data_IF_933098501916
#
_entry.id   IF_933098501916
#
_cell.length_a   1.000
_cell.length_b   1.000
_cell.length_c   1.000
_cell.angle_alpha   90.00
_cell.angle_beta   90.00
_cell.angle_gamma   90.00
#
_symmetry.space_group_name_H-M   'P 1'
#
loop_
_entity.id
_entity.type
_entity.pdbx_description
1 polymer ?
#
# COMPACT_ATOMS: atom_id res chain seq x y z
N UNK A 1 9.64 -6.76 -11.36
CA UNK A 1 8.29 -6.82 -10.92
C UNK A 1 7.84 -4.55 -9.83
N UNK A 2 8.96 -4.42 -9.46
CA UNK A 2 9.03 -3.37 -8.72
C UNK A 2 9.06 -2.07 -9.61
N UNK A 3 9.83 -2.50 -11.35
CA UNK A 3 9.79 -1.64 -12.25
C UNK A 3 8.04 -1.34 -12.76
N UNK A 4 6.71 -2.24 -13.32
CA UNK A 4 5.97 -2.19 -12.95
C UNK A 4 4.99 -1.35 -11.97
N UNK A 5 5.43 -1.55 -10.84
CA UNK A 5 4.56 -0.20 -9.71
C UNK A 5 5.87 0.75 -9.93
N UNK A 6 6.84 1.41 -10.41
CA UNK A 6 7.68 2.43 -10.35
C UNK A 6 6.87 3.01 -11.84
N UNK A 7 6.46 2.30 -12.72
CA UNK A 7 6.09 3.03 -13.98
C UNK A 7 4.63 3.74 -13.66
N UNK A 8 3.81 2.19 -13.18
CA UNK A 8 2.65 3.13 -12.32
C UNK A 8 2.41 4.40 -11.33
N UNK A 9 3.49 4.47 -10.54
CA UNK A 9 3.43 5.06 -9.58
C UNK A 9 3.80 6.70 -10.39
N UNK A 10 5.33 6.48 -11.55
CA UNK A 10 5.17 7.50 -12.35
C UNK A 10 4.32 8.42 -12.38
N UNK A 11 3.65 7.65 -13.64
CA UNK A 11 2.41 7.70 -14.33
C UNK A 11 1.47 8.29 -13.35
N UNK A 12 1.18 8.07 -12.29
CA UNK A 12 0.06 8.74 -12.10
C UNK A 12 0.53 9.93 -10.93
N UNK A 13 1.30 9.99 -10.60
CA UNK A 13 2.09 11.45 -9.36
C UNK A 13 1.81 12.51 -10.53
N UNK A 14 1.96 12.17 -12.38
CA UNK A 14 1.63 13.69 -12.64
C UNK A 14 0.16 14.59 -12.67
N UNK A 15 -1.00 13.61 -12.21
CA UNK A 15 -1.86 14.14 -11.77
C UNK A 15 -1.56 15.09 -10.81
N UNK A 16 -0.62 15.29 -9.75
CA UNK A 16 -0.15 15.88 -8.14
C UNK A 16 -0.24 17.65 -8.99
N UNK A 17 0.35 17.68 -10.05
CA UNK A 17 0.97 18.77 -10.77
C UNK A 17 -0.01 19.40 -11.09
N UNK A 18 -1.70 18.98 -11.24
CA UNK A 18 -2.73 19.47 -11.74
C UNK A 18 -4.00 19.30 -10.91
N UNK A 19 -3.36 19.13 -9.61
CA UNK A 19 -4.54 19.29 -8.16
C UNK A 19 -4.48 20.50 -7.77
N UNK A 20 -6.43 20.58 -7.73
CA UNK A 20 -6.57 21.83 -7.12
C UNK A 20 -6.69 21.78 -5.74
N UNK A 21 -5.34 22.57 -5.05
CA UNK A 21 -5.48 22.60 -3.84
C UNK A 21 -5.57 23.98 -2.91
N UNK A 22 -6.59 24.45 -1.83
CA UNK A 22 -6.52 25.14 -1.03
C UNK A 22 -5.25 26.15 -0.78
N UNK A 23 -5.41 27.50 -1.18
CA UNK A 23 -3.65 28.13 -0.23
C UNK A 23 -3.94 27.58 0.96
N UNK A 24 -2.79 27.64 2.05
CA UNK A 24 -2.69 28.43 3.11
C UNK A 24 -3.02 29.53 3.65
N UNK A 25 -3.91 29.54 4.81
CA UNK A 25 -4.05 30.99 5.22
C UNK A 25 -2.98 31.82 6.04
N UNK A 26 -2.11 31.50 5.69
CA UNK A 26 -0.81 31.70 7.11
C UNK A 26 0.63 31.36 5.82
N UNK A 27 1.44 32.37 5.63
CA UNK A 27 3.01 32.07 4.77
C UNK A 27 3.77 31.14 5.59
N UNK A 28 3.87 29.64 4.25
CA UNK A 28 4.36 28.81 4.77
C UNK A 28 6.16 28.67 4.16
N UNK A 29 6.99 28.85 5.13
CA UNK A 29 8.64 28.44 4.90
C UNK A 29 8.50 27.42 4.39
N UNK A 30 8.46 26.80 2.90
CA UNK A 30 8.57 25.38 2.57
C UNK A 30 9.57 24.61 3.93
N UNK A 31 8.85 24.07 5.02
CA UNK A 31 9.40 23.33 6.08
C UNK A 31 9.85 22.07 5.96
N UNK A 32 11.03 22.15 5.36
CA UNK A 32 11.43 20.61 4.51
C UNK A 32 11.72 19.58 6.06
N UNK A 33 12.19 19.80 7.26
CA UNK A 33 12.66 18.97 8.15
C UNK A 33 10.45 18.27 8.61
N UNK A 34 9.59 19.21 8.26
CA UNK A 34 8.29 18.96 8.55
C UNK A 34 7.92 17.85 7.59
N UNK A 35 8.43 18.41 6.07
CA UNK A 35 8.03 17.62 5.07
C UNK A 35 8.30 15.82 5.29
N UNK A 36 9.75 15.59 5.27
CA UNK A 36 10.76 14.78 5.36
C UNK A 36 10.15 13.87 6.81
N UNK A 37 10.04 14.13 7.77
CA UNK A 37 9.44 13.45 9.10
C UNK A 37 7.63 13.23 8.83
N UNK A 38 7.12 13.92 8.30
CA UNK A 38 5.95 13.12 7.95
C UNK A 38 6.11 12.05 6.61
N UNK A 39 6.36 12.31 6.11
CA UNK A 39 7.10 11.13 5.23
C UNK A 39 7.45 10.07 5.75
N UNK A 40 8.84 10.15 6.82
CA UNK A 40 9.13 8.72 7.77
C UNK A 40 8.02 8.41 7.95
N UNK A 41 7.21 9.11 8.63
CA UNK A 41 6.20 7.88 9.70
C UNK A 41 5.25 7.71 9.00
N UNK A 42 4.58 8.49 8.02
CA UNK A 42 3.42 7.63 7.55
C UNK A 42 4.00 6.52 6.00
N UNK A 43 5.57 6.78 5.80
CA UNK A 43 6.41 5.90 4.62
C UNK A 43 6.53 4.05 5.91
N UNK A 44 6.63 4.80 7.05
CA UNK A 44 7.17 3.60 8.20
C UNK A 44 6.33 2.61 8.47
N UNK A 45 4.54 2.97 8.76
CA UNK A 45 4.07 2.54 9.45
C UNK A 45 3.25 1.48 7.78
N UNK A 46 3.61 2.23 6.83
CA UNK A 46 2.97 1.31 5.58
C UNK A 46 4.08 0.17 5.65
N UNK A 47 5.13 0.39 5.72
CA UNK A 47 6.14 -0.13 5.39
C UNK A 47 5.87 -1.55 6.48
N UNK A 48 5.39 -1.50 7.85
CA UNK A 48 5.28 -2.21 8.97
C UNK A 48 3.82 -3.05 8.47
N UNK A 49 2.86 -2.20 8.47
CA UNK A 49 1.75 -2.84 7.61
C UNK A 49 1.54 -3.49 6.71
N UNK A 50 2.69 -3.45 5.65
CA UNK A 50 3.12 -4.78 4.29
C UNK A 50 3.72 -5.86 4.94
N UNK A 51 4.29 -5.74 5.70
CA UNK A 51 5.21 -6.70 6.82
C UNK A 51 4.17 -7.68 7.46
N UNK A 52 3.25 -6.87 8.40
CA UNK A 52 2.00 -7.55 9.04
C UNK A 52 1.40 -8.59 8.14
N UNK A 53 0.58 -7.71 7.01
CA UNK A 53 -0.09 -8.60 5.65
C UNK A 53 0.54 -9.55 5.51
N UNK A 54 2.19 -10.04 5.45
CA UNK A 54 3.44 -10.78 4.13
C UNK A 54 3.29 -11.84 5.94
N UNK A 55 3.27 -11.24 7.31
CA UNK A 55 3.14 -12.23 8.13
C UNK A 55 1.70 -13.09 8.20
N UNK A 56 0.93 -12.52 8.32
CA UNK A 56 -0.50 -13.37 8.23
C UNK A 56 -0.70 -13.68 7.34
N UNK A 57 -0.33 -13.69 5.88
CA UNK A 57 -0.81 -14.68 5.08
C UNK A 57 -0.01 -15.70 4.73
N UNK A 58 1.17 -16.04 4.95
CA UNK A 58 2.36 -17.16 5.73
C UNK A 58 2.34 -17.65 6.39
N UNK A 59 1.84 -17.05 8.06
CA UNK A 59 2.35 -17.92 8.72
C UNK A 59 1.30 -18.36 9.38
N UNK A 60 -0.32 -18.36 9.24
CA UNK A 60 -1.83 -18.46 9.74
C UNK A 60 -2.29 -18.70 8.59
N UNK A 61 -3.14 -19.60 9.04
CA UNK A 61 -4.39 -19.83 7.86
C UNK A 61 -5.55 -19.17 8.54
N UNK A 62 -5.88 -18.47 9.78
CA UNK A 62 -6.76 -18.43 9.97
C UNK A 62 -7.57 -16.78 9.61
N UNK A 63 -6.33 -16.26 9.00
CA UNK A 63 -7.02 -14.77 7.98
C UNK A 63 -7.59 -15.99 6.72
N UNK A 64 -7.04 -16.24 6.23
CA UNK A 64 -7.51 -17.07 4.76
C UNK A 64 -8.96 -17.78 5.52
N UNK A 65 -9.04 -18.37 5.94
CA UNK A 65 -10.09 -19.56 6.70
C UNK A 65 -11.34 -18.39 7.38
N UNK A 66 -10.77 -17.53 7.55
CA UNK A 66 -12.25 -16.56 8.59
C UNK A 66 -12.97 -15.89 6.82
N UNK A 67 -12.24 -15.76 5.70
CA UNK A 67 -12.50 -15.35 4.76
C UNK A 67 -12.57 -16.47 3.83
N UNK A 68 -13.12 -17.71 3.78
CA UNK A 68 -13.02 -18.60 2.85
C UNK A 68 -12.32 -18.77 1.73
N UNK A 69 -11.08 -18.15 1.87
CA UNK A 69 -10.44 -18.48 0.83
C UNK A 69 -9.03 -19.68 1.07
N UNK A 70 -8.83 -19.69 -0.80
CA UNK A 70 -7.35 -20.75 -0.04
C UNK A 70 -6.16 -20.29 0.21
N UNK A 71 -5.28 -21.17 1.20
CA UNK A 71 -3.94 -20.70 1.40
C UNK A 71 -3.11 -20.53 0.89
N UNK A 72 -2.30 -19.76 0.78
CA UNK A 72 -1.25 -18.97 0.48
C UNK A 72 0.07 -18.92 0.88
N UNK A 73 -0.09 -20.10 2.11
CA UNK A 73 1.24 -20.27 2.94
C UNK A 73 2.54 -20.78 1.81
N UNK A 74 2.41 -21.98 1.03
CA UNK A 74 3.71 -22.27 0.06
C UNK A 74 3.83 -22.00 -1.24
N UNK A 75 2.76 -21.16 -1.69
CA UNK A 75 2.88 -20.19 -3.22
C UNK A 75 3.78 -18.90 -3.03
N UNK A 76 4.75 -19.18 -3.09
CA UNK A 76 5.68 -17.60 -3.63
C UNK A 76 5.24 -16.79 -4.64
N UNK A 77 4.85 -17.24 -5.73
CA UNK A 77 3.83 -16.31 -6.98
C UNK A 77 2.89 -15.84 -6.20
N UNK A 78 2.39 -16.17 -5.48
CA UNK A 78 0.54 -15.77 -5.33
C UNK A 78 1.01 -14.48 -4.01
N UNK A 79 1.82 -15.06 -3.19
CA UNK A 79 2.11 -14.08 -2.22
C UNK A 79 2.80 -12.53 -2.58
N UNK A 80 3.82 -12.88 -3.56
CA UNK A 80 4.29 -11.48 -4.14
C UNK A 80 3.56 -10.86 -4.88
N UNK A 81 1.94 -11.56 -5.86
CA UNK A 81 0.91 -11.24 -6.46
C UNK A 81 0.32 -10.26 -5.33
N UNK A 82 0.30 -10.77 -3.84
CA UNK A 82 -0.72 -9.92 -2.77
C UNK A 82 -0.01 -9.03 -2.38
N UNK A 83 1.07 -8.86 -2.34
CA UNK A 83 1.46 -7.53 -1.91
C UNK A 83 1.91 -6.21 -2.56
N UNK A 84 2.11 -7.10 -4.02
CA UNK A 84 1.82 -5.64 -5.49
C UNK A 84 0.15 -5.79 -5.78
N UNK A 85 -1.04 -6.08 -5.26
CA UNK A 85 -2.07 -5.90 -5.49
C UNK A 85 -2.15 -4.56 -4.30
N UNK A 86 -1.78 -4.30 -2.98
CA UNK A 86 -1.86 -3.27 -2.73
C UNK A 86 -1.52 -1.99 -3.61
N UNK A 87 -0.66 -2.00 -4.71
CA UNK A 87 -0.63 -1.00 -5.27
C UNK A 87 -1.38 -0.42 -6.96
N UNK A 88 -2.58 -0.30 -6.71
CA UNK A 88 -3.31 0.10 -7.38
C UNK A 88 -3.17 -0.68 -9.04
N UNK A 89 -3.01 -2.21 -8.35
CA UNK A 89 -2.76 -3.29 -9.87
C UNK A 89 -3.29 -4.50 -9.53
N UNK A 90 -4.76 -4.18 -9.38
CA UNK A 90 -5.49 -5.27 -9.14
C UNK A 90 -5.79 -6.44 -9.91
N UNK A 91 -6.09 -5.86 -11.73
CA UNK A 91 -6.10 -6.97 -13.04
C UNK A 91 -4.73 -7.27 -13.17
N UNK A 92 -3.33 -6.50 -12.86
CA UNK A 92 -2.33 -7.72 -12.94
C UNK A 92 -2.11 -8.58 -11.87
N UNK A 93 -2.52 -8.73 -10.75
CA UNK A 93 -2.47 -9.61 -9.41
C UNK A 93 -3.63 -10.66 -9.52
N UNK A 94 -4.83 -10.64 -10.12
CA UNK A 94 -5.23 -11.61 -10.66
C UNK A 94 -4.85 -12.11 -11.83
N UNK A 95 -4.75 -11.48 -13.06
CA UNK A 95 -4.34 -12.27 -14.06
C UNK A 95 -3.08 -12.60 -14.47
N UNK A 96 -2.07 -11.71 -14.15
CA UNK A 96 -1.07 -12.04 -14.68
C UNK A 96 -0.38 -13.58 -14.46
N UNK A 97 -0.01 -14.56 -15.71
CA UNK A 97 1.10 -15.35 -15.03
C UNK A 97 2.08 -15.06 -15.85
N UNK A 98 3.47 -14.53 -15.08
CA UNK A 98 4.48 -14.02 -15.88
C UNK A 98 5.63 -15.34 -14.86
N UNK A 99 6.45 -16.52 -15.61
CA UNK A 99 7.40 -17.09 -14.83
C UNK A 99 8.31 -16.07 -14.86
N UNK A 100 8.64 -15.59 -15.72
CA UNK A 100 10.27 -14.70 -15.82
C UNK A 100 9.79 -13.50 -13.95
N UNK A 101 8.87 -13.14 -14.15
CA UNK A 101 8.83 -11.93 -13.14
C UNK A 101 8.39 -12.74 -11.71
N UNK A 102 8.25 -14.33 -11.62
CA UNK A 102 7.74 -15.22 -10.20
C UNK A 102 6.12 -14.49 -10.30
N UNK A 103 5.57 -14.10 -10.62
CA UNK A 103 4.28 -13.91 -10.82
C UNK A 103 3.10 -15.07 -11.05
N UNK A 104 2.11 -15.93 -9.91
CA UNK A 104 1.08 -16.42 -10.66
C UNK A 104 0.07 -15.57 -10.09
N UNK A 105 -1.58 -15.87 -11.09
CA UNK A 105 -2.39 -15.40 -10.91
C UNK A 105 -3.26 -15.77 -9.14
N UNK A 106 -3.80 -14.31 -8.35
CA UNK A 106 -4.73 -14.66 -7.34
C UNK A 106 -5.56 -15.19 -6.92
N UNK A 107 -6.05 -14.30 -8.01
CA UNK A 107 -7.64 -14.78 -8.16
C UNK A 107 -8.49 -13.45 -7.41
N UNK A 108 -10.03 -13.58 -7.63
CA UNK A 108 -10.91 -12.02 -6.73
C UNK A 108 -10.99 -12.16 -5.82
N UNK A 109 -11.22 -13.33 -4.90
CA UNK A 109 -11.49 -13.47 -3.78
C UNK A 109 -10.39 -13.05 -3.00
N UNK A 110 -9.20 -13.46 -3.25
CA UNK A 110 -7.86 -12.82 -2.51
C UNK A 110 -7.55 -11.25 -3.02
N UNK A 111 -7.59 -10.98 -3.97
CA UNK A 111 -7.73 -9.19 -4.62
C UNK A 111 -8.95 -8.66 -3.76
N UNK A 112 -10.05 -9.01 -3.45
CA UNK A 112 -11.42 -8.57 -2.15
C UNK A 112 -10.29 -8.66 -1.21
N UNK A 113 -9.74 -9.42 -0.30
CA UNK A 113 -9.25 -9.15 0.66
C UNK A 113 -8.12 -8.33 1.34
N UNK A 114 -7.40 -8.22 0.17
CA UNK A 114 -6.26 -7.70 0.14
C UNK A 114 -6.56 -6.18 -0.07
N UNK A 115 -7.72 -5.94 -0.74
CA UNK A 115 -8.33 -4.32 -0.57
C UNK A 115 -8.92 -4.24 0.11
N UNK A 116 -9.35 -5.03 1.06
CA UNK A 116 -10.81 -4.58 2.77
C UNK A 116 -8.85 -4.70 3.73
N UNK A 117 -7.99 -5.16 3.26
CA UNK A 117 -6.75 -4.75 4.84
C UNK A 117 -6.25 -3.41 4.00
N UNK A 118 -6.08 -3.03 2.95
CA UNK A 118 -5.72 -2.01 2.59
C UNK A 118 -6.81 -0.77 2.54
N UNK A 119 -8.15 -0.99 2.78
CA UNK A 119 -8.84 0.16 3.38
C UNK A 119 -9.11 0.09 4.70
N UNK A 120 -8.66 -0.65 5.64
CA UNK A 120 -8.37 -1.00 7.09
C UNK A 120 -7.25 -0.18 7.26
N UNK A 121 -6.31 -0.43 6.36
CA UNK A 121 -5.27 0.12 7.04
C UNK A 121 -5.06 1.28 6.46
N UNK A 122 -5.46 2.03 6.04
CA UNK A 122 -5.54 3.62 5.17
C UNK A 122 -6.11 4.51 6.48
N UNK A 123 -7.24 4.07 7.25
CA UNK A 123 -7.99 5.02 7.49
C UNK A 123 -6.85 5.29 9.47
N UNK A 124 -6.46 4.85 9.75
CA UNK A 124 -5.08 5.09 10.31
C UNK A 124 -4.24 6.64 10.27
N UNK A 125 -4.16 6.57 8.79
CA UNK A 125 -2.74 7.16 8.16
C UNK A 125 -3.46 8.79 8.27
N UNK A 126 -4.58 8.93 8.43
CA UNK A 126 -5.06 10.54 8.99
C UNK A 126 -4.84 11.21 10.31
N UNK A 127 -5.01 10.11 10.87
CA UNK A 127 -5.05 10.23 12.68
C UNK A 127 -3.39 10.13 12.73
N UNK A 128 -2.29 9.56 12.09
CA UNK A 128 -1.14 9.71 12.05
C UNK A 128 -0.42 10.89 11.70
N UNK A 129 -0.96 11.49 10.57
CA UNK A 129 -0.90 12.44 9.36
C UNK A 129 -1.11 13.68 10.52
N UNK A 130 -2.36 13.76 11.26
CA UNK A 130 -2.74 15.11 11.59
C UNK A 130 -2.23 14.85 13.20
N UNK A 131 -1.77 13.93 14.15
CA UNK A 131 -0.64 14.22 15.30
C UNK A 131 0.81 14.66 14.69
N UNK A 132 1.64 14.00 13.65
CA UNK A 132 2.50 14.99 13.39
C UNK A 132 2.67 15.99 13.17
N UNK A 133 1.77 16.54 12.79
CA UNK A 133 2.09 17.87 11.86
C UNK A 133 1.60 18.94 13.39
N UNK A 134 0.31 18.49 14.02
CA UNK A 134 0.59 19.18 15.84
C UNK A 134 1.53 18.91 16.58
N UNK A 135 2.26 17.91 16.61
CA UNK A 135 3.36 17.65 17.50
C UNK A 135 5.15 18.40 16.40
N UNK A 136 4.87 18.54 15.60
CA UNK A 136 5.91 19.61 14.49
C UNK A 136 5.38 21.13 14.67
N UNK A 137 4.27 21.45 14.32
CA UNK A 137 3.60 22.75 14.12
C UNK A 137 3.76 23.53 15.11
N UNK A 138 5.20 23.64 15.47
CA UNK A 138 5.61 25.08 16.59
C UNK A 138 6.36 26.03 15.33
#
# INVERSE_FOLDING_TARGET
MVLVIAILNDGTIMTIAKDRVKPSPLPDSWKLKEIFATGIFLGSYLAVMTVVFFWLVHDSDAFADLFGADSLRDDHGRLVSAVYLQLIATVLAVYANWTFARIAPLGWKWAGIVWIYSVVTYIPLDVIKFGIRAGLGN
#
